data_IF_016699977545
#
_entry.id   IF_016699977545
#
_cell.length_a   1.000
_cell.length_b   1.000
_cell.length_c   1.000
_cell.angle_alpha   90.00
_cell.angle_beta   90.00
_cell.angle_gamma   90.00
#
_symmetry.space_group_name_H-M   'P 1'
#
loop_
_entity.id
_entity.type
_entity.pdbx_description
1 polymer ?
#
# COMPACT_ATOMS: atom_id res chain seq x y z
N UNK A 1 -40.71 15.18 -4.19
CA UNK A 1 -41.57 14.78 -5.27
C UNK A 1 -43.09 15.47 -4.90
N UNK A 2 -43.58 16.13 -5.54
CA UNK A 2 -44.69 17.38 -5.32
C UNK A 2 -45.78 15.84 -5.92
N UNK A 3 -46.59 15.53 -4.78
CA UNK A 3 -48.25 14.83 -5.19
C UNK A 3 -49.14 15.21 -4.16
N UNK A 4 -50.25 15.88 -5.21
CA UNK A 4 -51.52 16.92 -4.67
C UNK A 4 -52.61 15.56 -4.82
N UNK A 5 -53.59 15.29 -3.35
CA UNK A 5 -54.20 14.49 -2.83
C UNK A 5 -55.57 14.92 -3.99
N UNK A 6 -56.68 14.75 -4.52
CA UNK A 6 -57.92 15.02 -5.06
C UNK A 6 -59.13 13.84 -4.58
N UNK A 7 -59.98 14.80 -4.50
CA UNK A 7 -61.42 14.40 -3.55
C UNK A 7 -61.35 14.27 -1.93
N UNK A 8 -62.49 14.53 -1.66
CA UNK A 8 -62.87 14.49 -0.48
C UNK A 8 -64.06 16.10 -0.06
N UNK A 9 -65.11 15.95 0.74
CA UNK A 9 -66.08 16.63 0.87
C UNK A 9 -66.01 17.94 2.41
N UNK A 10 -65.48 19.15 1.77
CA UNK A 10 -64.88 20.26 3.23
C UNK A 10 -63.50 20.93 2.33
N UNK A 11 -63.38 21.99 2.95
CA UNK A 11 -62.13 22.52 2.70
C UNK A 11 -60.73 22.93 3.57
N UNK A 12 -61.31 21.78 4.22
CA UNK A 12 -60.34 21.46 5.60
C UNK A 12 -59.66 19.99 5.57
N UNK A 13 -58.42 19.99 4.72
CA UNK A 13 -57.90 18.74 4.96
C UNK A 13 -56.71 18.91 6.37
N UNK A 14 -56.69 17.71 6.87
CA UNK A 14 -55.73 17.89 8.03
C UNK A 14 -54.46 16.52 7.33
N UNK A 15 -53.35 16.88 7.39
CA UNK A 15 -52.04 15.81 7.31
C UNK A 15 -51.57 15.22 8.64
N UNK A 16 -50.96 13.94 8.52
CA UNK A 16 -50.29 13.47 9.64
C UNK A 16 -49.20 12.75 9.27
N UNK A 17 -47.92 13.15 9.54
CA UNK A 17 -46.57 12.17 8.93
C UNK A 17 -46.25 11.45 9.92
N UNK A 18 -45.65 10.26 9.82
CA UNK A 18 -45.14 9.34 10.51
C UNK A 18 -44.07 10.17 11.13
N UNK A 19 -43.29 11.11 11.15
CA UNK A 19 -42.62 12.05 11.17
C UNK A 19 -43.06 12.82 12.28
N UNK A 20 -44.03 13.35 12.79
CA UNK A 20 -44.89 14.29 13.69
C UNK A 20 -45.40 15.09 13.45
N UNK A 21 -45.04 15.88 11.99
CA UNK A 21 -45.32 16.64 11.48
C UNK A 21 -47.35 17.10 11.21
N UNK A 22 -47.75 17.79 11.11
CA UNK A 22 -48.98 17.99 10.32
C UNK A 22 -49.36 19.18 9.22
N UNK A 23 -48.19 19.59 8.21
CA UNK A 23 -48.06 20.97 7.25
C UNK A 23 -48.07 19.79 5.89
N UNK A 24 -49.22 20.68 4.87
CA UNK A 24 -49.35 19.69 3.72
C UNK A 24 -47.99 19.80 2.86
N UNK A 25 -47.02 20.83 3.08
CA UNK A 25 -45.43 20.29 2.92
C UNK A 25 -44.99 20.10 4.06
N UNK A 26 -44.01 19.00 3.96
CA UNK A 26 -42.73 19.22 4.96
C UNK A 26 -41.36 19.05 4.64
N UNK A 27 -40.66 19.81 4.91
CA UNK A 27 -38.97 20.03 4.95
C UNK A 27 -37.66 19.13 5.44
N UNK A 28 -37.37 18.28 4.87
CA UNK A 28 -36.65 16.97 6.07
C UNK A 28 -35.13 16.84 5.27
N UNK A 29 -34.37 16.55 6.20
CA UNK A 29 -32.83 16.31 6.12
C UNK A 29 -33.04 15.19 6.77
N UNK A 30 -32.96 13.94 6.51
CA UNK A 30 -32.83 12.86 7.06
C UNK A 30 -31.19 12.39 6.97
N UNK A 31 -30.49 11.49 8.34
CA UNK A 31 -28.94 11.43 8.06
C UNK A 31 -28.93 10.14 7.91
N UNK A 32 -30.22 9.60 7.20
CA UNK A 32 -30.30 7.94 7.16
C UNK A 32 -31.45 7.63 6.08
N UNK A 33 -31.78 6.54 5.04
CA UNK A 33 -32.65 6.11 4.65
C UNK A 33 -33.83 6.50 5.16
N UNK A 34 -34.93 7.15 4.78
CA UNK A 34 -36.08 7.09 5.66
C UNK A 34 -37.35 6.87 4.53
N UNK A 35 -38.55 6.55 5.76
CA UNK A 35 -39.70 6.33 3.74
C UNK A 35 -40.36 7.48 5.12
N UNK A 36 -41.01 8.17 4.86
CA UNK A 36 -42.27 9.12 4.91
C UNK A 36 -43.48 9.31 4.46
N UNK A 37 -44.61 8.93 5.29
CA UNK A 37 -45.61 7.88 5.21
C UNK A 37 -46.22 9.24 5.91
N UNK A 38 -47.66 9.92 4.99
CA UNK A 38 -48.62 10.74 4.75
C UNK A 38 -49.72 10.23 5.13
N UNK A 39 -50.72 10.85 6.34
CA UNK A 39 -52.31 10.21 6.53
C UNK A 39 -52.60 11.43 6.10
N UNK A 40 -53.96 11.62 5.22
CA UNK A 40 -54.70 12.90 5.11
C UNK A 40 -56.14 12.13 5.37
N UNK A 41 -56.44 12.82 6.26
CA UNK A 41 -58.23 13.32 6.88
C UNK A 41 -58.77 13.94 6.28
N UNK A 42 -60.12 14.48 5.59
CA UNK A 42 -61.29 15.11 5.79
C UNK A 42 -61.79 15.96 7.09
N UNK A 43 -62.52 16.76 7.09
CA UNK A 43 -63.34 17.41 7.97
C UNK A 43 -64.11 16.80 8.43
N UNK A 44 -63.90 15.21 8.61
CA UNK A 44 -64.68 13.97 9.40
C UNK A 44 -63.91 13.35 10.48
N UNK A 45 -62.71 13.63 10.02
CA UNK A 45 -62.26 13.42 11.29
C UNK A 45 -60.90 12.17 11.25
N UNK A 46 -60.90 11.37 10.30
CA UNK A 46 -60.80 10.02 10.17
C UNK A 46 -59.43 9.73 8.66
N UNK A 47 -58.88 9.63 9.41
CA UNK A 47 -57.13 9.28 8.48
C UNK A 47 -58.13 8.14 7.50
N UNK A 48 -58.18 8.80 6.21
CA UNK A 48 -58.83 7.28 5.28
C UNK A 48 -57.72 7.08 4.15
N UNK A 49 -56.86 7.84 3.93
CA UNK A 49 -56.15 7.64 2.62
C UNK A 49 -54.11 8.19 3.23
N UNK A 50 -52.93 7.04 2.59
CA UNK A 50 -51.93 7.29 2.57
C UNK A 50 -51.31 7.04 1.56
N UNK A 51 -50.40 8.01 1.50
CA UNK A 51 -49.07 7.79 0.69
C UNK A 51 -47.87 7.98 1.28
N UNK A 52 -47.04 7.77 0.76
CA UNK A 52 -45.40 7.22 0.71
C UNK A 52 -44.19 7.61 0.07
N UNK A 53 -43.03 8.04 0.72
CA UNK A 53 -41.87 8.57 -0.23
C UNK A 53 -40.85 7.91 0.38
N UNK A 54 -39.71 7.17 -0.28
CA UNK A 54 -38.57 6.95 0.36
C UNK A 54 -37.27 8.06 0.01
N UNK A 55 -36.81 8.23 0.84
CA UNK A 55 -35.61 9.12 0.63
C UNK A 55 -34.64 8.39 0.67
N UNK A 56 -33.76 7.72 -0.17
CA UNK A 56 -32.69 7.35 0.53
C UNK A 56 -30.98 7.59 0.04
N UNK A 57 -30.84 7.60 1.30
CA UNK A 57 -29.23 7.83 1.98
C UNK A 57 -28.49 6.87 1.80
N UNK A 58 -27.50 7.11 0.96
CA UNK A 58 -26.15 6.09 0.87
C UNK A 58 -25.11 6.45 2.01
N UNK A 59 -24.75 5.18 2.55
CA UNK A 59 -23.67 6.08 3.66
C UNK A 59 -22.27 5.48 3.03
N UNK A 60 -21.49 6.40 3.09
CA UNK A 60 -20.05 6.55 2.25
C UNK A 60 -19.28 6.35 3.49
N UNK A 61 -17.97 5.28 2.82
CA UNK A 61 -17.09 4.44 3.32
C UNK A 61 -15.84 5.03 2.83
N UNK A 62 -14.48 5.26 3.05
CA UNK A 62 -13.52 5.57 2.43
C UNK A 62 -12.65 4.11 2.56
N UNK A 63 -12.04 3.62 2.10
CA UNK A 63 -11.59 2.43 2.03
C UNK A 63 -10.53 2.10 0.56
N UNK A 64 -9.14 1.42 1.03
CA UNK A 64 -8.11 1.21 -0.18
C UNK A 64 -7.52 -0.03 0.69
N UNK A 65 -6.80 -0.78 -0.66
CA UNK A 65 -5.75 -1.24 -0.81
C UNK A 65 -4.41 -1.41 -1.46
N UNK A 66 -3.23 -1.29 -1.21
CA UNK A 66 -2.19 -1.08 -1.70
C UNK A 66 -1.34 -2.44 -2.49
N UNK A 67 -1.70 -2.57 -3.51
CA UNK A 67 -1.39 -3.98 -4.28
C UNK A 67 -0.30 -3.69 -5.55
N UNK A 68 0.46 -5.17 -5.24
CA UNK A 68 1.75 -5.24 -6.13
C UNK A 68 2.59 -5.46 -5.49
N UNK A 69 3.78 -5.39 -6.03
CA UNK A 69 5.08 -5.25 -4.94
C UNK A 69 5.59 -3.80 -4.70
N UNK A 70 5.60 -3.82 -2.89
CA UNK A 70 6.19 -2.30 -2.20
C UNK A 70 7.29 -2.56 -2.06
N UNK A 71 8.20 -2.42 -3.49
CA UNK A 71 9.40 -2.41 -3.47
C UNK A 71 10.23 -0.79 -4.62
N UNK A 72 11.12 -0.51 -3.86
CA UNK A 72 11.56 0.81 -4.51
C UNK A 72 11.96 0.65 -6.15
N UNK A 73 11.70 1.73 -6.98
CA UNK A 73 11.48 2.05 -8.21
C UNK A 73 10.46 0.56 -9.00
N UNK A 74 9.01 0.69 -8.54
CA UNK A 74 8.24 0.25 -8.99
C UNK A 74 6.78 0.95 -9.27
N UNK A 75 6.15 0.44 -10.19
CA UNK A 75 4.46 1.31 -9.44
C UNK A 75 3.63 0.42 -8.95
N UNK A 76 3.08 0.95 -7.69
CA UNK A 76 1.99 0.91 -6.61
C UNK A 76 0.91 0.93 -7.43
N UNK A 77 0.00 -0.03 -7.31
CA UNK A 77 -1.28 -0.43 -7.95
C UNK A 77 -2.44 0.18 -6.68
N UNK A 78 -3.25 0.86 -6.74
CA UNK A 78 -4.54 1.01 -5.42
C UNK A 78 -5.62 0.60 -5.90
N UNK A 79 -6.34 -0.22 -4.81
CA UNK A 79 -7.34 -0.65 -5.22
C UNK A 79 -8.58 0.08 -4.40
N UNK A 80 -9.70 0.46 -4.84
CA UNK A 80 -10.28 0.95 -4.14
C UNK A 80 -11.59 0.15 -3.69
N UNK A 81 -11.66 0.35 -2.32
CA UNK A 81 -12.72 -0.44 -1.39
C UNK A 81 -13.79 0.18 -0.92
N UNK A 82 -13.94 1.34 -1.33
CA UNK A 82 -15.23 2.22 -0.63
C UNK A 82 -15.97 2.14 -1.29
N UNK A 83 -17.50 2.17 -0.61
CA UNK A 83 -18.28 2.30 -0.36
C UNK A 83 -19.55 3.27 -0.79
N UNK A 84 -20.40 3.41 -1.27
CA UNK A 84 -21.59 4.97 -1.61
C UNK A 84 -20.79 5.65 -2.12
N UNK A 85 -19.76 5.87 -2.71
CA UNK A 85 -19.36 6.70 -3.41
C UNK A 85 -19.15 6.84 -4.85
N UNK A 86 -19.28 8.18 -5.71
CA UNK A 86 -19.27 8.00 -7.04
C UNK A 86 -17.76 8.35 -7.59
N UNK A 87 -17.58 9.28 -6.77
CA UNK A 87 -15.96 10.22 -7.17
C UNK A 87 -14.56 10.29 -6.13
N UNK A 88 -13.51 9.81 -6.26
CA UNK A 88 -12.48 9.63 -5.66
C UNK A 88 -11.00 10.48 -6.12
N UNK A 89 -10.51 11.25 -5.14
CA UNK A 89 -9.46 12.07 -4.88
C UNK A 89 -8.43 11.20 -4.10
N UNK A 90 -6.94 11.52 -4.83
CA UNK A 90 -6.02 10.21 -3.95
C UNK A 90 -4.72 11.53 -4.12
N UNK A 91 -4.13 11.46 -2.58
CA UNK A 91 -2.75 12.38 -2.60
C UNK A 91 -1.75 10.84 -2.18
N UNK A 92 -1.01 10.52 -2.99
CA UNK A 92 0.16 9.74 -2.83
C UNK A 92 1.39 9.99 -1.99
N UNK A 93 1.28 11.13 -1.09
CA UNK A 93 1.82 11.21 -0.06
C UNK A 93 3.68 12.07 -1.17
N UNK A 94 3.70 11.79 -2.10
CA UNK A 94 5.02 11.71 -3.22
C UNK A 94 4.69 13.31 -3.67
N UNK A 95 3.54 13.72 -3.58
CA UNK A 95 3.62 14.91 -4.73
C UNK A 95 2.50 15.20 -5.77
N UNK A 96 2.36 13.60 -6.21
CA UNK A 96 1.23 13.43 -7.13
C UNK A 96 0.01 13.06 -6.54
N UNK A 97 -0.92 13.39 -7.78
CA UNK A 97 -2.76 13.14 -7.09
C UNK A 97 -3.03 12.06 -8.47
N UNK A 98 -4.22 11.66 -7.69
CA UNK A 98 -4.92 10.96 -9.36
C UNK A 98 -6.87 11.09 -9.03
N UNK A 99 -7.43 11.04 -9.53
CA UNK A 99 -9.03 10.88 -9.51
C UNK A 99 -9.20 9.71 -9.96
N UNK A 100 -8.74 8.57 -10.10
CA UNK A 100 -9.29 7.39 -11.07
C UNK A 100 -9.52 6.74 -9.76
N UNK A 101 -10.09 5.23 -10.50
CA UNK A 101 -11.40 4.48 -9.19
C UNK A 101 -10.19 3.79 -8.43
N UNK A 102 -9.05 3.35 -9.48
CA UNK A 102 -7.85 2.37 -9.13
C UNK A 102 -6.78 2.85 -9.58
N UNK A 103 -6.15 3.81 -8.76
CA UNK A 103 -4.79 4.96 -9.83
C UNK A 103 -3.75 4.04 -9.33
N UNK A 104 -2.52 4.02 -10.20
CA UNK A 104 -1.17 3.61 -9.98
C UNK A 104 -0.16 4.56 -10.26
N UNK A 105 0.37 4.47 -9.34
CA UNK A 105 1.48 5.76 -9.08
C UNK A 105 3.04 4.95 -8.84
N UNK A 106 3.90 5.56 -8.81
CA UNK A 106 5.70 5.56 -8.95
C UNK A 106 6.29 5.99 -7.46
N UNK A 107 6.12 5.04 -7.05
CA UNK A 107 6.51 5.15 -5.49
C UNK A 107 8.46 4.94 -5.18
N UNK A 108 9.32 5.97 -5.70
CA UNK A 108 10.63 6.19 -6.05
C UNK A 108 11.20 5.96 -5.39
N UNK A 109 11.54 6.15 -3.90
CA UNK A 109 12.37 5.91 -2.51
C UNK A 109 11.94 5.27 -2.01
N UNK A 110 12.69 4.37 -1.35
CA UNK A 110 12.25 3.27 -0.45
C UNK A 110 11.93 3.90 1.25
N UNK A 111 10.62 4.24 1.43
CA UNK A 111 10.22 5.09 2.48
C UNK A 111 8.93 5.10 2.95
N UNK A 112 8.58 5.52 4.02
CA UNK A 112 6.83 5.27 4.53
C UNK A 112 6.13 6.40 3.77
N UNK A 113 5.21 6.24 2.93
CA UNK A 113 4.17 7.30 2.08
C UNK A 113 3.11 7.63 2.57
N UNK A 114 2.16 8.30 3.35
CA UNK A 114 1.31 8.67 3.86
C UNK A 114 0.31 8.88 2.63
N UNK A 115 -0.59 7.62 2.23
CA UNK A 115 -1.93 7.59 0.67
C UNK A 115 -2.98 8.09 1.40
N UNK A 116 -3.53 9.10 1.08
CA UNK A 116 -5.05 9.64 1.29
C UNK A 116 -5.98 9.12 0.46
N UNK A 117 -6.73 8.87 0.51
CA UNK A 117 -7.96 8.92 -0.46
C UNK A 117 -9.27 9.72 0.40
N UNK A 118 -9.95 10.39 -1.05
CA UNK A 118 -10.97 11.00 -0.37
C UNK A 118 -12.52 10.72 -1.20
N UNK A 119 -13.01 10.16 -0.79
CA UNK A 119 -14.22 9.62 -1.76
C UNK A 119 -15.79 10.25 -1.59
N UNK A 120 -16.36 10.67 -2.75
CA UNK A 120 -17.62 11.73 -2.57
C UNK A 120 -18.15 11.14 -3.13
N UNK A 121 -20.14 11.29 -2.75
CA UNK A 121 -21.04 10.44 -3.53
C UNK A 121 -21.78 11.69 -4.53
N UNK A 122 -22.87 11.70 -5.37
CA UNK A 122 -23.56 12.69 -6.04
C UNK A 122 -24.49 13.58 -4.69
N UNK A 123 -25.05 13.13 -3.49
CA UNK A 123 -25.46 14.18 -2.64
C UNK A 123 -24.60 15.07 -2.33
N UNK A 124 -23.32 14.76 -2.22
CA UNK A 124 -22.23 15.90 -1.81
C UNK A 124 -21.53 15.63 -0.17
N UNK A 125 -21.94 13.76 0.07
CA UNK A 125 -21.30 13.34 1.55
C UNK A 125 -19.75 13.20 0.71
N UNK A 126 -18.57 13.04 1.85
CA UNK A 126 -17.37 13.11 1.71
C UNK A 126 -16.78 12.03 2.77
N UNK A 127 -16.12 11.09 2.50
CA UNK A 127 -15.30 10.18 3.36
C UNK A 127 -13.88 9.86 3.27
N UNK A 128 -12.90 10.28 4.16
CA UNK A 128 -11.69 9.72 3.40
C UNK A 128 -11.18 9.04 4.65
N UNK A 129 -9.76 8.04 4.50
CA UNK A 129 -9.20 7.39 4.65
C UNK A 129 -7.61 7.90 4.27
N UNK A 130 -6.77 7.28 5.44
CA UNK A 130 -5.17 7.54 5.38
C UNK A 130 -4.60 6.39 6.05
N UNK A 131 -3.65 5.74 5.02
CA UNK A 131 -2.88 4.46 5.04
C UNK A 131 -1.32 4.98 5.14
N UNK A 132 -0.90 4.16 5.68
CA UNK A 132 1.17 4.19 5.73
C UNK A 132 1.28 3.60 4.82
N UNK A 133 1.99 3.39 3.44
CA UNK A 133 2.35 2.25 3.19
C UNK A 133 3.86 2.19 2.84
N UNK A 134 4.72 1.06 3.35
CA UNK A 134 6.29 1.19 3.72
C UNK A 134 6.25 0.47 2.29
N UNK A 135 7.11 1.42 1.55
CA UNK A 135 8.26 0.54 0.19
C UNK A 135 9.46 0.51 0.51
N UNK A 136 9.65 -0.60 0.40
CA UNK A 136 10.94 -1.55 0.84
C UNK A 136 12.50 -1.01 -0.28
N UNK A 137 13.51 -1.07 0.03
CA UNK A 137 14.45 -1.38 -0.70
C UNK A 137 14.67 -2.50 -1.63
N UNK A 138 14.87 -2.31 -3.00
CA UNK A 138 15.00 -3.70 -3.40
C UNK A 138 16.84 -4.12 -3.18
N UNK A 139 16.94 -5.68 -2.83
CA UNK A 139 17.89 -5.93 -1.80
C UNK A 139 18.06 -7.17 -2.66
N UNK A 140 19.46 -7.81 -3.62
CA UNK A 140 19.70 -9.05 -4.16
C UNK A 140 21.21 -9.49 -3.34
N UNK A 141 21.51 -10.56 -3.00
CA UNK A 141 23.23 -10.90 -3.40
C UNK A 141 23.22 -12.12 -3.98
N UNK A 142 24.24 -12.88 -4.80
CA UNK A 142 24.77 -13.51 -5.29
C UNK A 142 25.92 -13.99 -4.82
N UNK A 143 26.30 -14.88 -3.95
CA UNK A 143 27.45 -15.42 -3.64
C UNK A 143 28.21 -17.26 -4.30
N UNK A 144 29.34 -16.83 -5.20
CA UNK A 144 30.08 -18.45 -5.94
C UNK A 144 30.12 -18.94 -4.88
N UNK A 145 30.19 -20.34 -5.25
CA UNK A 145 30.70 -21.08 -4.25
C UNK A 145 31.72 -21.78 -4.62
N UNK A 146 32.45 -21.79 -5.65
CA UNK A 146 33.92 -22.15 -6.10
C UNK A 146 34.41 -21.50 -6.82
N UNK A 147 35.69 -21.15 -6.83
CA UNK A 147 36.75 -20.97 -8.07
C UNK A 147 37.93 -21.32 -8.00
N UNK A 148 38.56 -21.26 -9.60
CA UNK A 148 39.71 -21.86 -9.61
C UNK A 148 40.78 -21.34 -10.23
N UNK A 149 41.82 -20.85 -8.97
CA UNK A 149 42.94 -19.67 -9.06
C UNK A 149 44.21 -20.67 -9.76
N UNK A 150 43.98 -21.19 -11.32
CA UNK A 150 45.04 -21.61 -11.06
C UNK A 150 46.08 -21.17 -12.60
N UNK A 151 45.43 -20.33 -12.91
CA UNK A 151 46.16 -19.35 -13.73
C UNK A 151 45.75 -19.83 -15.50
N UNK A 152 44.75 -20.35 -15.49
CA UNK A 152 43.92 -20.57 -17.04
C UNK A 152 43.17 -18.91 -16.92
N UNK A 153 41.97 -19.13 -18.24
CA UNK A 153 41.63 -18.26 -18.35
C UNK A 153 40.09 -18.05 -17.75
N UNK A 154 39.56 -18.94 -16.94
CA UNK A 154 38.16 -18.94 -16.20
C UNK A 154 38.48 -19.18 -14.85
N UNK A 155 37.39 -18.61 -14.18
CA UNK A 155 37.28 -18.65 -12.78
C UNK A 155 38.40 -18.29 -12.16
N UNK A 156 39.25 -17.47 -12.26
CA UNK A 156 40.34 -16.63 -11.29
C UNK A 156 39.97 -16.36 -10.13
N UNK A 157 39.53 -15.45 -10.26
CA UNK A 157 39.21 -14.47 -8.72
C UNK A 157 37.38 -14.73 -8.52
N UNK A 158 37.71 -15.41 -7.43
CA UNK A 158 36.19 -15.34 -6.65
C UNK A 158 35.41 -13.63 -6.18
N UNK A 159 34.28 -13.59 -6.65
CA UNK A 159 34.07 -12.25 -6.67
C UNK A 159 32.01 -12.23 -6.61
N UNK A 160 31.92 -11.65 -5.71
CA UNK A 160 30.41 -11.60 -5.15
C UNK A 160 29.93 -10.50 -6.13
N UNK A 161 28.17 -10.84 -6.06
CA UNK A 161 27.41 -9.77 -6.61
C UNK A 161 26.36 -9.51 -5.79
N UNK A 162 25.99 -7.76 -4.98
CA UNK A 162 25.39 -7.45 -4.17
C UNK A 162 24.64 -6.25 -4.54
N UNK A 163 23.11 -6.05 -4.94
CA UNK A 163 22.76 -4.64 -5.09
C UNK A 163 21.86 -4.39 -4.37
N UNK A 164 21.48 -3.36 -4.15
CA UNK A 164 20.68 -2.17 -3.21
C UNK A 164 21.27 -2.30 -1.77
N UNK A 165 22.42 -2.01 -1.63
CA UNK A 165 23.52 -2.01 -0.30
C UNK A 165 23.94 -0.44 -0.44
N UNK A 166 23.95 0.13 0.85
CA UNK A 166 24.84 1.44 1.06
C UNK A 166 26.48 0.94 0.68
N UNK A 167 27.09 1.22 -0.23
CA UNK A 167 28.74 1.47 -0.61
C UNK A 167 29.73 1.65 -0.09
N UNK A 168 29.22 2.36 1.53
CA UNK A 168 30.26 2.65 2.60
C UNK A 168 29.82 1.90 3.58
N UNK A 169 29.17 1.04 3.71
CA UNK A 169 28.69 0.24 4.88
C UNK A 169 28.42 -1.27 4.19
N UNK A 170 29.44 -1.59 3.86
CA UNK A 170 29.91 -3.36 3.66
C UNK A 170 31.39 -4.12 3.90
N UNK A 171 30.82 -4.66 4.65
CA UNK A 171 32.23 -5.56 5.22
C UNK A 171 32.17 -7.12 4.73
N UNK A 172 33.17 -7.57 3.98
CA UNK A 172 33.14 -9.23 3.80
C UNK A 172 34.52 -9.40 4.68
N UNK A 173 34.63 -10.84 5.02
CA UNK A 173 35.37 -11.24 5.70
C UNK A 173 35.79 -13.33 5.34
N UNK A 174 36.74 -13.08 5.31
CA UNK A 174 36.88 -14.83 5.11
C UNK A 174 37.97 -15.60 5.54
N UNK A 175 37.39 -16.60 6.14
CA UNK A 175 37.85 -16.94 7.13
C UNK A 175 38.54 -18.79 6.52
N UNK A 176 40.08 -18.96 7.21
CA UNK A 176 40.20 -20.66 7.03
C UNK A 176 39.67 -21.18 8.47
N UNK A 177 39.98 -22.50 8.27
CA UNK A 177 39.22 -23.76 8.96
C UNK A 177 39.77 -23.70 10.45
N UNK A 178 40.88 -22.24 10.89
CA UNK A 178 40.93 -21.99 12.23
C UNK A 178 39.91 -20.99 12.92
N UNK A 179 39.40 -20.65 11.68
CA UNK A 179 38.78 -19.18 12.42
C UNK A 179 39.85 -17.67 12.01
N UNK A 180 41.04 -18.42 11.77
CA UNK A 180 41.74 -16.55 11.33
C UNK A 180 41.05 -16.20 9.89
N UNK A 181 41.18 -14.87 10.11
CA UNK A 181 40.54 -14.00 8.54
C UNK A 181 41.66 -13.81 7.58
N UNK A 182 41.55 -14.47 5.91
CA UNK A 182 42.78 -14.91 5.37
C UNK A 182 42.58 -13.62 4.49
N UNK A 183 41.72 -13.06 4.03
CA UNK A 183 41.11 -11.89 2.46
C UNK A 183 40.09 -10.98 3.72
N UNK A 184 39.52 -9.87 3.51
CA UNK A 184 38.35 -8.86 3.63
C UNK A 184 38.12 -7.83 2.80
N UNK A 185 37.35 -7.59 2.44
CA UNK A 185 36.99 -6.53 1.85
C UNK A 185 35.84 -5.29 2.13
N UNK A 186 36.39 -4.38 2.16
CA UNK A 186 35.04 -3.39 1.93
C UNK A 186 34.45 -2.76 1.02
N UNK A 187 34.71 -3.22 0.22
CA UNK A 187 34.00 -2.85 -1.34
C UNK A 187 33.70 -4.26 -1.89
N UNK A 188 32.41 -4.37 -2.05
CA UNK A 188 31.87 -5.58 -2.53
C UNK A 188 32.26 -5.80 -4.48
N UNK A 189 32.62 -4.18 -5.12
CA UNK A 189 33.43 -4.74 -6.39
C UNK A 189 34.70 -5.24 -6.43
N UNK A 190 35.37 -6.06 -5.58
CA UNK A 190 36.22 -6.26 -5.40
C UNK A 190 36.35 -7.57 -4.95
N UNK A 191 37.33 -8.39 -5.88
CA UNK A 191 36.81 -10.15 -5.66
C UNK A 191 38.60 -10.65 -4.90
N UNK A 192 38.03 -11.77 -3.90
CA UNK A 192 39.54 -12.34 -3.68
C UNK A 192 40.32 -13.36 -5.30
N UNK A 193 41.25 -13.49 -5.20
CA UNK A 193 42.44 -13.92 -5.88
C UNK A 193 42.84 -15.38 -5.69
N UNK A 194 42.49 -15.87 -4.39
CA UNK A 194 42.72 -17.07 -3.62
C UNK A 194 44.14 -16.88 -3.21
N UNK A 195 44.47 -16.21 -3.09
CA UNK A 195 46.55 -15.63 -2.06
C UNK A 195 45.91 -14.97 -0.74
N UNK A 196 47.09 -15.83 0.42
CA UNK A 196 47.05 -15.00 1.39
C UNK A 196 48.63 -14.63 1.79
N UNK A 197 48.91 -13.71 1.98
CA UNK A 197 50.47 -12.94 1.76
C UNK A 197 51.43 -13.86 0.80
N UNK A 198 51.05 -13.04 -0.16
CA UNK A 198 51.56 -13.45 -1.38
C UNK A 198 51.50 -14.97 -2.22
N UNK A 199 50.90 -16.02 -1.41
CA UNK A 199 51.11 -17.26 -1.85
C UNK A 199 49.51 -18.32 -1.89
N UNK A 200 49.15 -18.84 -3.49
CA UNK A 200 47.78 -19.63 -3.37
C UNK A 200 47.95 -20.37 -2.24
N UNK A 201 46.38 -19.80 -1.68
CA UNK A 201 45.91 -20.59 -0.39
C UNK A 201 45.60 -22.07 -0.60
N UNK A 202 45.73 -23.32 0.18
CA UNK A 202 45.32 -24.92 -0.22
C UNK A 202 43.96 -25.33 -0.95
N UNK A 203 44.00 -25.81 -1.46
CA UNK A 203 42.84 -26.40 -2.32
C UNK A 203 41.58 -26.72 -1.40
N UNK A 204 40.66 -26.29 -0.66
CA UNK A 204 39.50 -26.43 0.22
C UNK A 204 38.71 -25.37 0.76
N UNK A 205 37.62 -25.83 1.29
CA UNK A 205 36.79 -24.68 1.71
C UNK A 205 37.13 -23.77 2.79
N UNK A 206 37.06 -22.85 2.49
CA UNK A 206 36.85 -21.61 3.11
C UNK A 206 35.70 -20.89 3.66
N UNK A 207 35.65 -20.34 4.27
CA UNK A 207 34.18 -19.90 5.59
C UNK A 207 34.28 -17.79 4.67
N UNK A 208 33.05 -17.63 4.61
CA UNK A 208 33.09 -15.92 4.45
C UNK A 208 31.60 -15.67 5.15
N UNK A 209 31.83 -14.58 5.57
CA UNK A 209 31.04 -13.48 6.67
C UNK A 209 30.59 -12.48 5.99
N UNK A 210 29.34 -11.94 5.48
CA UNK A 210 28.86 -10.55 4.71
C UNK A 210 28.20 -10.13 5.94
N UNK A 211 28.57 -8.31 5.97
CA UNK A 211 27.44 -7.78 6.46
C UNK A 211 27.20 -6.56 5.52
N UNK A 212 25.95 -6.43 4.98
CA UNK A 212 26.11 -5.46 4.42
C UNK A 212 24.76 -4.24 5.16
N UNK A 213 24.34 -3.05 4.81
CA UNK A 213 23.61 -2.25 5.32
C UNK A 213 23.01 -1.99 4.22
N UNK A 214 21.50 -1.52 4.10
CA UNK A 214 20.75 -0.97 3.44
C UNK A 214 20.31 0.19 3.06
N UNK A 215 20.34 0.85 1.73
CA UNK A 215 20.22 2.51 1.92
C UNK A 215 18.69 2.50 2.40
N UNK A 216 18.80 3.87 2.82
CA UNK A 216 17.24 4.78 3.67
C UNK A 216 17.43 4.04 5.02
N UNK A 217 17.65 2.68 5.05
CA UNK A 217 17.03 2.35 6.18
C UNK A 217 18.21 1.96 7.47
N UNK A 218 18.04 1.59 8.67
CA UNK A 218 18.96 1.28 9.84
C UNK A 218 19.09 0.03 9.56
N UNK A 219 18.59 -0.77 8.93
CA UNK A 219 19.13 -2.21 8.99
C UNK A 219 20.40 -3.03 8.31
N UNK A 220 20.71 -3.91 8.58
CA UNK A 220 21.83 -4.44 8.48
C UNK A 220 21.13 -5.91 8.37
N UNK A 221 22.28 -6.55 7.47
CA UNK A 221 21.95 -7.96 6.62
C UNK A 221 22.99 -8.97 7.10
N UNK A 222 23.01 -10.06 7.62
CA UNK A 222 24.62 -10.49 7.51
C UNK A 222 24.45 -11.99 6.78
N UNK A 223 25.31 -12.67 6.23
CA UNK A 223 25.12 -13.89 5.49
C UNK A 223 26.15 -14.45 5.67
N UNK A 224 26.37 -15.73 5.75
CA UNK A 224 27.16 -16.69 6.04
C UNK A 224 27.50 -17.60 5.22
N UNK A 225 28.39 -18.35 4.41
CA UNK A 225 28.32 -19.26 3.53
C UNK A 225 29.80 -19.96 3.56
N UNK A 226 30.02 -20.35 2.52
CA UNK A 226 31.76 -21.19 1.88
C UNK A 226 31.90 -20.56 0.33
N UNK A 227 33.27 -20.83 0.13
CA UNK A 227 33.66 -20.74 -1.15
C UNK A 227 34.72 -22.01 -1.45
N UNK A 228 34.39 -22.80 -2.29
CA UNK A 228 35.34 -24.06 -2.43
C UNK A 228 36.76 -23.25 -2.92
N UNK A 229 38.18 -23.27 -2.92
CA UNK A 229 38.96 -23.01 -3.84
C UNK A 229 39.67 -24.61 -4.87
N UNK A 230 39.60 -24.57 -5.87
CA UNK A 230 39.94 -26.03 -6.53
C UNK A 230 41.26 -25.75 -7.35
N UNK A 231 42.12 -26.90 -7.90
CA UNK A 231 43.00 -26.59 -8.57
C UNK A 231 42.18 -27.96 -9.22
#
# INVERSE_FOLDING_TARGET
>A
MLRSPSGGIGNDYTFQWNSGQTDSIITVSPSTTFEYIVGIADGCGTVSHWDSTTMNIIEISANFAATGLLEEQTDVTFQNLSVGADSYSWDFGNGETSNEVNPTTFCGEPMNYSITLIATNDAGCIDSVTQIIEIKPEFSIYVPNAFTPDGEEFNQNWKIFVNGHDQYDFDLYLYNRWGEVIWESHDASVGWDGTYQGQLVQSGMYTWQITVKLPYVDERREFVGHVSVLR
#
